data_IF_899966422808
#
_entry.id   IF_899966422808
#
_cell.length_a   1.000
_cell.length_b   1.000
_cell.length_c   1.000
_cell.angle_alpha   90.00
_cell.angle_beta   90.00
_cell.angle_gamma   90.00
#
_symmetry.space_group_name_H-M   'P 1'
#
loop_
_entity.id
_entity.type
_entity.pdbx_description
1 polymer ?
#
# COMPACT_ATOMS: atom_id res chain seq x y z
N UNK A 1 23.33 -93.97 -20.33
CA UNK A 1 22.45 -92.80 -20.15
C UNK A 1 23.72 -91.53 -19.64
N UNK A 2 24.19 -90.14 -20.50
CA UNK A 2 24.57 -89.02 -20.14
C UNK A 2 23.68 -88.06 -19.73
N UNK A 3 23.86 -87.45 -18.07
CA UNK A 3 22.75 -85.89 -18.12
C UNK A 3 23.84 -85.20 -18.32
N UNK A 4 23.08 -84.54 -19.59
CA UNK A 4 23.52 -82.82 -19.76
C UNK A 4 23.87 -81.68 -18.29
N UNK A 5 25.41 -81.64 -18.34
CA UNK A 5 25.22 -80.50 -17.22
C UNK A 5 24.64 -78.83 -17.77
N UNK A 6 23.76 -78.84 -16.63
CA UNK A 6 23.12 -77.70 -16.70
C UNK A 6 24.26 -76.32 -16.36
N UNK A 7 24.48 -75.36 -17.63
CA UNK A 7 25.07 -73.90 -17.40
C UNK A 7 24.55 -73.23 -16.38
N UNK A 8 24.74 -73.41 -15.19
CA UNK A 8 24.37 -72.18 -14.33
C UNK A 8 24.85 -70.81 -14.31
N UNK A 9 23.40 -69.55 -14.46
CA UNK A 9 23.84 -68.67 -15.07
C UNK A 9 24.85 -68.22 -14.18
N UNK A 10 26.14 -67.42 -14.27
CA UNK A 10 27.37 -67.24 -13.36
C UNK A 10 26.81 -65.56 -13.25
N UNK A 11 26.16 -65.68 -12.06
CA UNK A 11 25.44 -63.98 -11.67
C UNK A 11 27.02 -62.96 -11.57
N UNK A 12 27.51 -62.27 -12.68
CA UNK A 12 28.34 -61.48 -12.70
C UNK A 12 28.51 -60.61 -11.18
N UNK A 13 29.68 -60.61 -10.36
CA UNK A 13 29.40 -59.82 -9.33
C UNK A 13 30.21 -59.07 -9.31
N UNK A 14 30.07 -57.82 -8.72
CA UNK A 14 30.73 -56.43 -8.86
C UNK A 14 31.76 -56.33 -8.87
N UNK A 15 33.12 -57.62 -8.55
CA UNK A 15 33.80 -57.47 -8.65
C UNK A 15 35.21 -58.07 -10.34
N UNK A 16 34.02 -58.13 -10.81
CA UNK A 16 34.05 -58.79 -12.46
C UNK A 16 34.69 -57.89 -13.28
N UNK A 17 33.74 -56.92 -12.61
CA UNK A 17 33.82 -55.63 -13.85
C UNK A 17 35.15 -54.46 -13.86
N UNK A 18 35.26 -54.05 -14.95
CA UNK A 18 36.99 -53.64 -15.40
C UNK A 18 36.56 -52.35 -13.86
N UNK A 19 37.58 -52.17 -13.55
CA UNK A 19 37.87 -50.79 -12.44
C UNK A 19 37.63 -49.54 -13.34
N UNK A 20 37.27 -49.33 -14.52
CA UNK A 20 37.27 -47.96 -15.00
C UNK A 20 35.59 -47.72 -14.82
N UNK A 21 34.73 -48.66 -14.93
CA UNK A 21 33.11 -48.84 -14.85
C UNK A 21 32.93 -48.49 -13.56
N UNK A 22 34.19 -49.28 -12.47
CA UNK A 22 33.27 -48.90 -11.02
C UNK A 22 33.63 -47.74 -10.32
N UNK A 23 34.83 -46.97 -11.05
CA UNK A 23 35.33 -45.67 -10.60
C UNK A 23 34.09 -44.70 -11.12
N UNK A 24 33.94 -45.23 -11.74
CA UNK A 24 32.45 -44.26 -13.11
C UNK A 24 31.19 -44.27 -11.66
N UNK A 25 30.98 -45.28 -11.54
CA UNK A 25 30.08 -45.64 -11.01
C UNK A 25 30.09 -45.15 -9.42
N UNK A 26 31.12 -45.16 -8.73
CA UNK A 26 31.69 -44.36 -7.70
C UNK A 26 31.54 -43.26 -7.50
N UNK A 27 32.00 -42.08 -8.91
CA UNK A 27 31.64 -40.58 -8.80
C UNK A 27 30.27 -40.31 -8.41
N UNK A 28 29.10 -41.08 -8.35
CA UNK A 28 27.75 -41.06 -8.33
C UNK A 28 27.38 -41.10 -6.77
N UNK A 29 28.49 -42.14 -6.21
CA UNK A 29 27.99 -42.43 -4.45
C UNK A 29 28.49 -41.08 -4.09
N UNK A 30 27.27 -41.07 -2.83
CA UNK A 30 27.33 -40.40 -1.62
C UNK A 30 28.40 -40.31 -0.87
N UNK A 31 29.76 -39.78 -0.35
CA UNK A 31 31.05 -40.04 0.82
C UNK A 31 30.57 -41.15 1.97
N UNK A 32 29.03 -41.21 2.40
CA UNK A 32 28.60 -42.27 3.05
C UNK A 32 28.61 -43.60 2.27
N UNK A 33 28.17 -43.38 1.22
CA UNK A 33 28.02 -44.63 0.62
C UNK A 33 29.47 -45.39 -0.05
N UNK A 34 30.26 -44.19 -0.38
CA UNK A 34 31.76 -44.58 -0.76
C UNK A 34 31.94 -45.38 0.45
N UNK A 35 32.03 -44.94 1.43
CA UNK A 35 32.80 -45.25 3.07
C UNK A 35 32.59 -46.70 3.01
N UNK A 36 30.99 -47.33 2.82
CA UNK A 36 30.50 -48.49 3.20
C UNK A 36 30.92 -49.16 2.11
N UNK A 37 31.01 -49.08 0.85
CA UNK A 37 31.53 -50.05 -0.27
C UNK A 37 33.10 -50.21 -0.04
N UNK A 38 33.86 -49.40 0.61
CA UNK A 38 35.34 -49.58 0.83
C UNK A 38 35.35 -50.20 1.83
N UNK A 39 34.38 -50.97 2.72
CA UNK A 39 34.43 -51.98 3.83
C UNK A 39 34.06 -52.99 3.07
N UNK A 40 33.39 -53.33 2.40
CA UNK A 40 33.11 -54.84 2.08
C UNK A 40 34.08 -55.52 1.19
N UNK A 41 35.01 -54.51 0.57
CA UNK A 41 36.48 -55.39 0.02
C UNK A 41 37.73 -54.74 -0.44
N UNK A 42 38.50 -55.71 -0.22
CA UNK A 42 40.08 -54.52 -0.58
C UNK A 42 40.07 -54.22 -2.10
N UNK A 43 39.58 -54.41 -3.41
CA UNK A 43 40.01 -53.75 -4.10
C UNK A 43 38.98 -52.83 -4.45
N UNK A 44 37.22 -52.59 -3.89
CA UNK A 44 36.55 -51.27 -3.75
C UNK A 44 37.12 -50.67 -2.88
N UNK A 45 38.45 -50.56 -1.86
CA UNK A 45 38.61 -50.00 -0.79
C UNK A 45 39.85 -49.10 -1.19
N UNK A 46 40.46 -49.68 -2.28
CA UNK A 46 41.52 -49.35 -3.37
C UNK A 46 40.85 -47.88 -4.17
N UNK A 47 40.19 -48.37 -4.79
CA UNK A 47 38.98 -47.63 -5.86
C UNK A 47 38.25 -46.78 -5.17
N UNK A 48 38.16 -46.63 -4.25
CA UNK A 48 37.21 -46.01 -3.22
C UNK A 48 37.79 -44.82 -2.96
N UNK A 49 39.17 -45.32 -2.05
CA UNK A 49 40.39 -44.29 -1.86
C UNK A 49 41.23 -43.72 -3.26
N UNK A 50 40.74 -43.95 -4.41
CA UNK A 50 41.71 -43.63 -5.34
C UNK A 50 41.88 -42.12 -5.63
N UNK A 51 42.97 -41.34 -5.83
CA UNK A 51 43.12 -39.89 -5.67
C UNK A 51 42.14 -39.24 -7.32
N UNK A 52 42.21 -39.77 -8.32
CA UNK A 52 41.82 -39.56 -9.29
C UNK A 52 40.29 -39.42 -9.05
N UNK A 53 39.58 -40.30 -8.63
CA UNK A 53 38.24 -40.24 -8.40
C UNK A 53 38.09 -39.11 -7.63
N UNK A 54 38.56 -38.81 -6.47
CA UNK A 54 38.19 -37.52 -5.77
C UNK A 54 38.53 -36.20 -6.08
N UNK A 55 39.67 -36.40 -7.47
CA UNK A 55 39.51 -34.80 -7.99
C UNK A 55 38.65 -34.94 -9.05
N UNK A 56 37.65 -36.13 -9.70
CA UNK A 56 36.74 -36.15 -10.54
C UNK A 56 35.91 -35.57 -10.14
N UNK A 57 35.45 -36.10 -8.61
CA UNK A 57 34.54 -35.20 -8.11
C UNK A 57 34.29 -33.81 -7.28
N UNK A 58 35.60 -33.53 -7.22
CA UNK A 58 35.98 -31.78 -7.16
C UNK A 58 35.59 -31.28 -7.90
N UNK A 59 36.26 -31.83 -9.17
CA UNK A 59 35.92 -30.56 -10.09
C UNK A 59 34.32 -30.61 -10.69
N UNK A 60 33.92 -31.67 -10.72
CA UNK A 60 32.49 -32.02 -10.49
C UNK A 60 31.12 -30.87 -9.62
N UNK A 61 32.07 -30.96 -8.26
CA UNK A 61 31.56 -30.70 -7.36
C UNK A 61 31.52 -28.50 -7.52
N UNK A 62 32.90 -28.45 -7.77
CA UNK A 62 33.31 -27.61 -7.99
C UNK A 62 32.56 -26.69 -9.48
N UNK A 63 32.36 -27.33 -10.32
CA UNK A 63 31.63 -26.69 -11.78
C UNK A 63 30.06 -26.77 -11.57
N UNK A 64 29.33 -27.54 -10.85
CA UNK A 64 28.17 -27.49 -10.13
C UNK A 64 27.84 -26.63 -8.90
N UNK A 65 28.48 -26.29 -8.49
CA UNK A 65 28.93 -25.15 -7.82
C UNK A 65 28.26 -24.17 -7.91
N UNK A 66 29.84 -23.65 -8.91
CA UNK A 66 29.74 -22.00 -10.02
C UNK A 66 28.37 -21.93 -10.35
N UNK A 67 28.08 -23.24 -10.94
CA UNK A 67 26.29 -23.12 -11.74
C UNK A 67 25.41 -22.58 -10.86
N UNK A 68 25.49 -23.33 -9.91
CA UNK A 68 24.34 -23.23 -9.20
C UNK A 68 24.31 -21.84 -8.02
N UNK A 69 25.71 -21.72 -7.91
CA UNK A 69 25.31 -20.25 -7.16
C UNK A 69 25.53 -18.93 -8.51
N UNK A 70 25.79 -19.08 -9.37
CA UNK A 70 25.51 -18.26 -10.37
C UNK A 70 23.97 -18.17 -10.67
N UNK A 71 23.34 -19.04 -10.66
CA UNK A 71 21.59 -18.97 -10.78
C UNK A 71 20.70 -18.80 -9.73
N UNK A 72 21.81 -18.11 -8.33
CA UNK A 72 21.00 -18.10 -6.69
C UNK A 72 20.24 -16.75 -7.27
N UNK A 73 19.06 -16.99 -6.79
CA UNK A 73 17.99 -15.47 -6.48
C UNK A 73 18.98 -14.48 -5.76
N UNK A 74 18.61 -13.26 -6.08
CA UNK A 74 19.20 -12.13 -5.26
C UNK A 74 19.26 -12.32 -4.14
N UNK A 75 19.88 -11.72 -2.97
CA UNK A 75 19.27 -11.52 -1.69
C UNK A 75 17.91 -10.47 -1.47
N UNK A 76 17.44 -9.27 -2.37
CA UNK A 76 16.46 -8.66 -2.43
C UNK A 76 15.28 -9.26 -2.88
N UNK A 77 15.49 -9.94 -3.65
CA UNK A 77 14.46 -10.88 -4.13
C UNK A 77 14.06 -12.11 -3.07
N UNK A 78 14.92 -12.29 -2.49
CA UNK A 78 14.46 -13.30 -1.39
C UNK A 78 14.26 -12.72 -0.44
N UNK A 79 13.97 -11.36 0.42
CA UNK A 79 14.11 -10.33 1.37
C UNK A 79 12.88 -9.57 1.09
N UNK A 80 12.23 -9.69 2.48
CA UNK A 80 10.81 -8.22 2.27
C UNK A 80 11.53 -7.01 1.46
N UNK A 81 10.47 -6.47 0.33
CA UNK A 81 8.79 -6.43 0.15
C UNK A 81 8.49 -7.79 -0.24
N UNK A 82 9.58 -8.49 -1.23
CA UNK A 82 9.31 -9.56 -2.67
C UNK A 82 8.84 -10.61 -2.08
N UNK A 83 9.65 -11.20 -0.63
CA UNK A 83 9.69 -12.60 -0.09
C UNK A 83 10.11 -12.32 1.45
N UNK A 84 9.16 -13.50 2.05
CA UNK A 84 9.37 -13.60 2.99
C UNK A 84 10.79 -14.91 3.94
N UNK A 85 11.34 -15.15 2.76
CA UNK A 85 12.46 -16.34 2.82
C UNK A 85 13.58 -15.83 4.09
N UNK A 86 14.52 -14.41 4.02
CA UNK A 86 15.34 -14.36 4.11
C UNK A 86 14.94 -13.24 5.07
N UNK A 87 15.25 -13.34 6.50
CA UNK A 87 14.66 -12.17 7.80
C UNK A 87 16.33 -11.73 8.16
N UNK A 88 16.23 -10.49 8.17
CA UNK A 88 17.33 -9.69 8.81
C UNK A 88 16.62 -10.04 10.71
N UNK A 89 17.48 -9.47 11.66
CA UNK A 89 16.88 -9.71 12.75
C UNK A 89 16.01 -8.34 13.12
N UNK A 90 16.43 -7.38 12.30
CA UNK A 90 15.11 -6.27 12.59
C UNK A 90 14.05 -6.14 11.64
N UNK A 91 14.02 -7.46 10.73
CA UNK A 91 12.17 -7.85 10.09
C UNK A 91 11.89 -8.94 11.13
N UNK A 92 12.60 -9.74 11.82
CA UNK A 92 11.85 -10.75 12.82
C UNK A 92 11.12 -10.02 14.18
N UNK A 93 12.47 -9.07 14.79
CA UNK A 93 11.77 -7.88 15.57
C UNK A 93 10.48 -7.30 15.15
N UNK A 94 10.52 -6.33 14.19
CA UNK A 94 9.45 -6.04 13.13
C UNK A 94 7.97 -6.38 13.33
N UNK A 95 8.39 -7.80 13.04
CA UNK A 95 7.03 -8.90 12.98
C UNK A 95 6.57 -9.29 14.12
N UNK A 96 7.48 -9.10 15.20
CA UNK A 96 7.16 -9.74 16.70
C UNK A 96 6.03 -8.62 17.36
N UNK A 97 6.78 -7.11 17.26
CA UNK A 97 5.70 -5.97 17.03
C UNK A 97 4.69 -5.82 16.89
N UNK A 98 4.77 -6.14 15.34
CA UNK A 98 3.05 -5.79 14.41
C UNK A 98 1.81 -6.57 14.85
N UNK A 99 2.88 -8.33 15.51
CA UNK A 99 1.95 -9.16 15.53
C UNK A 99 1.30 -8.72 17.45
N UNK A 100 2.22 -8.22 18.37
CA UNK A 100 2.01 -7.56 19.35
C UNK A 100 0.95 -6.80 19.24
N UNK A 101 1.04 -5.68 18.38
CA UNK A 101 -0.05 -4.66 18.45
C UNK A 101 -1.16 -4.90 17.67
N UNK A 102 -1.17 -6.19 16.71
CA UNK A 102 -2.73 -6.67 15.98
C UNK A 102 -3.25 -7.18 17.21
N UNK A 103 -2.45 -8.03 18.45
CA UNK A 103 -3.36 -8.49 19.49
C UNK A 103 -4.03 -7.66 20.18
N UNK A 104 -3.49 -6.14 20.60
CA UNK A 104 -3.66 -5.28 21.60
C UNK A 104 -5.09 -4.85 20.72
N UNK A 105 -4.77 -4.28 19.54
CA UNK A 105 -6.02 -4.20 18.57
C UNK A 105 -7.15 -4.62 18.21
N UNK A 106 -7.15 -6.47 18.21
CA UNK A 106 -7.94 -7.08 18.16
C UNK A 106 -8.84 -7.03 19.91
N UNK A 107 -7.97 -7.90 20.73
CA UNK A 107 -8.23 -7.37 22.30
C UNK A 107 -9.48 -6.41 22.33
N UNK A 108 -8.73 -5.44 22.27
CA UNK A 108 -9.86 -4.05 22.41
C UNK A 108 -10.97 -4.16 21.65
N UNK A 109 -10.44 -4.24 20.22
CA UNK A 109 -12.13 -4.43 19.34
C UNK A 109 -12.53 -5.69 19.52
N UNK A 110 -12.68 -6.70 20.24
CA UNK A 110 -13.49 -7.73 20.75
C UNK A 110 -14.01 -6.93 22.00
N UNK A 111 -13.00 -6.60 23.05
CA UNK A 111 -14.31 -6.08 24.64
C UNK A 111 -15.62 -4.89 23.71
N UNK A 112 -15.03 -4.00 22.75
CA UNK A 112 -16.23 -3.30 21.99
C UNK A 112 -16.81 -3.88 20.62
N UNK A 113 -17.16 -5.45 20.56
CA UNK A 113 -17.88 -6.12 19.65
C UNK A 113 -19.43 -5.58 19.98
N UNK A 114 -19.74 -5.08 19.16
CA UNK A 114 -21.17 -4.51 19.14
C UNK A 114 -22.19 -5.84 18.92
N UNK A 115 -23.54 -6.23 19.77
CA UNK A 115 -23.73 -6.79 19.61
C UNK A 115 -24.79 -7.68 18.53
N UNK A 116 -25.40 -8.78 17.56
CA UNK A 116 -25.80 -8.83 16.83
C UNK A 116 -27.25 -7.67 16.86
N UNK A 117 -27.89 -7.72 17.64
CA UNK A 117 -28.87 -6.75 17.86
C UNK A 117 -29.06 -5.27 17.38
N UNK A 118 -28.04 -4.72 17.83
CA UNK A 118 -27.06 -3.38 17.39
C UNK A 118 -27.26 -3.46 15.92
N UNK A 119 -26.62 -4.46 15.19
CA UNK A 119 -26.35 -4.53 13.59
C UNK A 119 -27.11 -4.61 13.13
N UNK A 120 -28.26 -4.85 13.87
CA UNK A 120 -29.93 -5.08 13.46
C UNK A 120 -30.38 -3.67 13.21
N UNK A 121 -30.35 -2.90 14.54
CA UNK A 121 -31.26 -1.53 14.78
C UNK A 121 -30.48 -0.62 13.81
N UNK A 122 -28.93 -0.75 13.49
CA UNK A 122 -28.39 -0.13 12.75
C UNK A 122 -28.40 -0.08 11.07
N UNK A 123 -29.02 -1.27 10.86
CA UNK A 123 -29.57 -1.70 9.57
C UNK A 123 -28.11 -2.51 8.87
N UNK A 124 -27.02 -2.75 9.36
CA UNK A 124 -26.32 -3.46 9.03
C UNK A 124 -26.44 -5.00 8.73
N UNK A 125 -26.87 -5.61 9.68
CA UNK A 125 -27.24 -6.82 9.42
C UNK A 125 -29.33 -7.25 9.13
N UNK A 126 -29.75 -8.16 8.32
CA UNK A 126 -31.06 -7.95 8.89
C UNK A 126 -31.47 -8.48 9.99
N UNK A 127 -32.90 -8.17 10.07
CA UNK A 127 -33.75 -8.47 11.70
C UNK A 127 -33.50 -9.99 11.51
N UNK A 128 -34.03 -10.90 10.44
CA UNK A 128 -34.10 -12.08 10.52
C UNK A 128 -32.55 -12.88 11.15
N UNK A 129 -31.34 -12.15 10.65
CA UNK A 129 -29.80 -12.56 11.33
C UNK A 129 -29.84 -12.58 12.33
N UNK A 130 -30.39 -11.38 13.55
CA UNK A 130 -30.43 -11.28 14.52
C UNK A 130 -30.32 -11.68 16.03
N UNK A 131 -30.49 -13.04 15.84
CA UNK A 131 -30.31 -14.28 16.81
C UNK A 131 -29.65 -15.09 16.44
N UNK A 132 -28.33 -15.35 17.39
CA UNK A 132 -27.45 -15.79 16.79
C UNK A 132 -27.25 -17.39 16.98
N UNK A 133 -28.00 -17.96 16.87
CA UNK A 133 -28.10 -19.54 16.84
C UNK A 133 -29.81 -19.77 15.96
N UNK A 134 -30.41 -18.99 15.64
CA UNK A 134 -31.89 -19.21 15.39
C UNK A 134 -32.16 -18.73 13.54
N UNK A 135 -31.06 -18.01 12.88
CA UNK A 135 -31.72 -17.77 11.87
C UNK A 135 -32.63 -18.37 10.92
N UNK A 136 -33.60 -18.32 10.46
CA UNK A 136 -33.97 -19.91 9.60
C UNK A 136 -33.40 -19.47 8.24
N UNK A 137 -33.02 -18.64 7.80
CA UNK A 137 -32.11 -18.59 6.44
C UNK A 137 -30.42 -18.45 6.70
N UNK A 138 -29.61 -19.66 6.22
CA UNK A 138 -28.23 -19.49 6.24
C UNK A 138 -27.31 -18.29 5.19
N UNK A 139 -26.34 -18.51 6.12
CA UNK A 139 -25.83 -17.09 5.16
C UNK A 139 -25.55 -16.76 4.13
N UNK A 140 -25.29 -17.99 3.14
CA UNK A 140 -25.23 -18.21 1.89
C UNK A 140 -26.45 -17.52 1.36
N UNK A 141 -27.66 -17.73 1.50
CA UNK A 141 -28.76 -17.53 1.11
C UNK A 141 -29.47 -16.26 1.13
N UNK A 142 -28.79 -15.15 2.52
CA UNK A 142 -29.13 -14.04 2.47
C UNK A 142 -30.13 -13.46 1.98
N UNK A 143 -28.52 -13.20 0.71
CA UNK A 143 -28.79 -12.31 -0.38
C UNK A 143 -30.11 -12.74 -1.35
N UNK A 144 -29.85 -13.94 -1.83
CA UNK A 144 -31.03 -14.31 -2.51
C UNK A 144 -32.26 -14.38 -2.04
N UNK A 145 -32.30 -14.36 -0.56
CA UNK A 145 -33.77 -14.13 -0.11
C UNK A 145 -34.56 -12.73 -0.21
N UNK A 146 -33.02 -11.50 0.30
CA UNK A 146 -33.71 -10.61 0.23
C UNK A 146 -34.21 -10.18 -1.71
N UNK A 147 -33.17 -10.46 -2.70
CA UNK A 147 -33.68 -10.29 -3.74
C UNK A 147 -34.87 -10.68 -4.27
N UNK A 148 -35.11 -11.72 -3.70
CA UNK A 148 -36.75 -12.46 -4.02
C UNK A 148 -37.76 -11.36 -3.33
N UNK A 149 -37.59 -11.18 -1.74
CA UNK A 149 -38.46 -10.44 -1.24
C UNK A 149 -38.20 -9.02 -1.68
N UNK A 150 -37.44 -8.48 -2.01
CA UNK A 150 -37.26 -7.15 -2.66
C UNK A 150 -38.32 -6.91 -3.92
N UNK A 151 -38.03 -8.29 -4.91
CA UNK A 151 -39.14 -8.52 -5.99
C UNK A 151 -40.54 -8.63 -6.32
N UNK A 152 -40.66 -9.67 -4.82
CA UNK A 152 -42.28 -9.55 -4.75
C UNK A 152 -42.69 -8.36 -4.19
N UNK A 153 -41.99 -7.31 -3.32
CA UNK A 153 -42.73 -6.16 -2.94
C UNK A 153 -42.68 -5.21 -3.96
N UNK A 154 -42.47 -5.41 -4.88
CA UNK A 154 -42.08 -4.24 -5.88
C UNK A 154 -43.81 -5.00 -6.84
N UNK A 155 -43.13 -6.20 -7.36
CA UNK A 155 -44.40 -6.78 -8.05
C UNK A 155 -46.00 -6.82 -7.25
N UNK A 156 -46.24 -6.81 -5.43
CA UNK A 156 -47.28 -6.59 -5.06
C UNK A 156 -47.30 -4.92 -5.49
N UNK A 157 -46.34 -4.15 -5.58
CA UNK A 157 -46.65 -2.46 -5.14
C UNK A 157 -47.19 -1.99 -6.91
N UNK A 158 -46.59 -2.92 -7.73
CA UNK A 158 -46.60 -2.53 -9.03
C UNK A 158 -48.48 -2.62 -9.27
N UNK A 159 -48.78 -3.89 -8.85
CA UNK A 159 -50.25 -4.04 -8.67
C UNK A 159 -50.75 -2.93 -7.98
N UNK A 160 -50.60 -3.01 -6.64
CA UNK A 160 -51.66 -1.81 -5.92
C UNK A 160 -51.69 -0.49 -6.40
N UNK A 161 -50.73 -0.10 -7.06
CA UNK A 161 -50.49 1.45 -8.39
C UNK A 161 -51.24 0.92 -9.15
N UNK A 162 -51.02 0.01 -10.17
CA UNK A 162 -52.13 -0.09 -11.34
C UNK A 162 -53.84 0.08 -10.50
N UNK A 163 -54.08 -0.02 -9.62
CA UNK A 163 -55.50 -0.08 -9.06
C UNK A 163 -55.68 1.18 -8.59
N UNK A 164 -54.95 2.14 -8.56
CA UNK A 164 -54.68 3.55 -8.09
C UNK A 164 -56.55 4.29 -8.61
N UNK A 165 -57.31 4.16 -7.69
CA UNK A 165 -58.35 4.99 -8.42
C UNK A 165 -57.95 6.42 -8.70
N UNK A 166 -58.48 6.64 -9.69
CA UNK A 166 -58.43 7.73 -10.61
C UNK A 166 -59.04 9.15 -9.76
N UNK A 167 -58.02 10.67 -9.97
CA UNK A 167 -58.12 11.55 -9.06
C UNK A 167 -59.72 12.24 -9.38
N UNK A 168 -60.57 11.95 -10.19
CA UNK A 168 -62.12 12.26 -10.22
C UNK A 168 -62.77 10.96 -9.28
N UNK A 169 -62.39 9.65 -9.34
CA UNK A 169 -62.91 8.87 -8.67
C UNK A 169 -62.77 9.10 -6.65
N UNK A 170 -61.71 9.48 -6.66
CA UNK A 170 -61.44 10.36 -5.18
C UNK A 170 -62.32 11.53 -4.73
N UNK A 171 -62.51 12.35 -5.56
CA UNK A 171 -63.54 13.50 -5.97
C UNK A 171 -64.98 13.13 -5.40
N UNK A 172 -65.20 12.00 -5.96
CA UNK A 172 -66.75 11.33 -6.27
C UNK A 172 -67.13 10.69 -4.63
N UNK A 173 -65.75 10.31 -4.14
CA UNK A 173 -65.95 9.88 -2.97
C UNK A 173 -65.40 10.77 -1.57
N UNK A 174 -65.40 12.47 -2.15
CA UNK A 174 -65.43 13.38 -1.46
C UNK A 174 -63.90 13.03 -0.42
N UNK A 175 -62.94 12.70 -0.59
CA UNK A 175 -61.72 12.66 -0.07
C UNK A 175 -60.77 13.89 -0.36
N UNK A 176 -61.07 14.37 -1.77
CA UNK A 176 -60.16 15.13 -2.35
C UNK A 176 -61.32 16.42 -3.06
N UNK A 177 -61.15 17.86 -2.74
CA UNK A 177 -62.01 18.56 -3.41
C UNK A 177 -62.62 18.85 -4.62
N UNK A 178 -63.16 19.11 -5.15
CA UNK A 178 -63.83 19.12 -6.73
C UNK A 178 -62.45 20.31 -7.19
N UNK A 179 -62.72 21.57 -6.38
CA UNK A 179 -61.40 22.42 -6.74
C UNK A 179 -59.68 21.96 -7.36
N UNK A 180 -59.50 20.84 -6.51
CA UNK A 180 -58.13 20.41 -6.76
C UNK A 180 -57.88 20.38 -8.14
N UNK A 181 -58.83 19.52 -8.78
CA UNK A 181 -58.87 19.03 -9.85
C UNK A 181 -58.85 19.66 -11.47
N UNK A 182 -59.74 20.96 -11.27
CA UNK A 182 -59.58 22.28 -12.27
C UNK A 182 -58.57 22.83 -12.39
N UNK A 183 -57.41 23.00 -11.27
CA UNK A 183 -56.05 23.43 -11.23
C UNK A 183 -55.14 23.30 -11.90
N UNK A 184 -55.23 21.55 -12.43
CA UNK A 184 -53.98 20.70 -13.52
C UNK A 184 -54.82 21.14 -14.83
N UNK A 185 -56.12 21.35 -15.46
CA UNK A 185 -56.58 21.54 -16.63
C UNK A 185 -55.78 22.93 -17.49
N UNK A 186 -55.70 23.82 -16.76
CA UNK A 186 -55.27 25.41 -17.05
C UNK A 186 -53.97 25.58 -17.05
N UNK A 187 -53.17 24.62 -16.70
CA UNK A 187 -51.50 24.41 -17.04
C UNK A 187 -51.08 24.13 -18.63
N UNK A 188 -51.94 23.23 -18.96
CA UNK A 188 -51.56 22.71 -19.95
C UNK A 188 -52.17 22.99 -21.44
N UNK A 189 -52.22 24.07 -21.50
CA UNK A 189 -52.15 24.68 -23.09
C UNK A 189 -50.57 24.86 -23.76
N UNK A 190 -49.98 24.03 -22.92
CA UNK A 190 -48.15 24.57 -24.03
C UNK A 190 -47.92 23.08 -24.05
N UNK A 191 -48.42 21.93 -24.89
CA UNK A 191 -48.01 20.50 -25.75
C UNK A 191 -46.90 21.16 -26.20
N UNK A 192 -45.56 20.76 -26.00
CA UNK A 192 -44.30 20.13 -26.77
C UNK A 192 -44.40 18.48 -26.70
N UNK A 193 -44.38 17.67 -27.60
CA UNK A 193 -44.05 16.62 -27.96
C UNK A 193 -42.80 16.03 -27.89
N UNK A 194 -43.15 15.14 -26.84
CA UNK A 194 -41.81 14.33 -26.93
C UNK A 194 -42.05 12.61 -27.11
N UNK A 195 -41.89 12.74 -28.56
CA UNK A 195 -41.78 10.97 -28.89
C UNK A 195 -40.58 10.01 -27.51
N UNK A 196 -41.58 8.65 -27.22
CA UNK A 196 -40.19 8.27 -26.15
C UNK A 196 -39.87 7.21 -26.92
N UNK A 197 -38.42 7.38 -26.71
CA UNK A 197 -38.04 6.12 -28.12
C UNK A 197 -37.66 5.01 -27.09
N UNK A 198 -38.28 3.52 -26.98
CA UNK A 198 -37.66 2.89 -25.96
C UNK A 198 -36.77 2.25 -26.85
N UNK A 199 -35.75 2.26 -26.21
CA UNK A 199 -34.34 1.78 -25.71
C UNK A 199 -34.21 0.50 -25.36
N UNK A 200 -34.99 -0.41 -25.96
CA UNK A 200 -34.19 -2.39 -25.39
C UNK A 200 -32.92 -2.12 -25.52
N UNK A 201 -32.62 -3.13 -24.25
CA UNK A 201 -30.80 -3.30 -23.90
C UNK A 201 -31.71 -4.49 -23.20
N UNK A 202 -31.41 -5.70 -25.03
CA UNK A 202 -30.66 -7.16 -24.15
C UNK A 202 -30.82 -7.70 -25.51
N UNK A 203 -29.89 -8.38 -25.81
CA UNK A 203 -29.85 -9.05 -27.04
C UNK A 203 -28.86 -8.38 -27.85
N UNK A 204 -27.32 -9.45 -27.78
CA UNK A 204 -26.67 -10.57 -28.43
C UNK A 204 -25.75 -10.67 -27.97
N UNK A 205 -25.75 -12.49 -27.70
CA UNK A 205 -24.67 -12.98 -28.11
C UNK A 205 -23.68 -13.37 -29.28
N UNK A 206 -22.31 -13.23 -29.74
CA UNK A 206 -21.49 -13.64 -30.13
C UNK A 206 -21.18 -13.85 -32.05
N UNK A 207 -20.28 -13.08 -32.35
CA UNK A 207 -19.15 -14.06 -33.17
C UNK A 207 -18.93 -12.91 -34.77
N UNK A 208 -17.27 -13.20 -34.91
CA UNK A 208 -17.35 -13.19 -36.36
C UNK A 208 -16.92 -12.21 -37.06
N UNK A 209 -15.50 -11.32 -37.07
CA UNK A 209 -14.79 -11.25 -38.62
C UNK A 209 -14.83 -10.36 -39.27
N UNK A 210 -13.35 -9.97 -39.87
CA UNK A 210 -13.52 -8.12 -40.83
C UNK A 210 -13.09 -8.74 -42.17
N UNK A 211 -13.19 -7.55 -42.74
CA UNK A 211 -12.76 -6.67 -44.58
C UNK A 211 -14.13 -5.89 -44.61
N UNK A 212 -13.47 -4.63 -45.37
CA UNK A 212 -12.08 -4.10 -45.85
C UNK A 212 -12.75 -3.09 -46.37
N UNK A 213 -11.82 -1.73 -46.75
CA UNK A 213 -12.42 -0.65 -47.11
C UNK A 213 -11.98 -0.71 -48.82
N UNK A 214 -13.65 0.13 -48.96
CA UNK A 214 -13.35 0.98 -50.38
C UNK A 214 -13.70 2.37 -50.95
N UNK A 215 -13.37 2.66 -51.60
CA UNK A 215 -12.74 4.08 -52.02
C UNK A 215 -13.91 4.49 -52.71
N UNK A 216 -14.12 6.18 -53.03
CA UNK A 216 -14.25 6.72 -54.34
C UNK A 216 -15.24 7.11 -54.94
N UNK A 217 -15.96 8.34 -55.42
CA UNK A 217 -16.11 9.53 -56.15
C UNK A 217 -17.68 9.31 -56.22
N UNK A 218 -18.23 10.72 -57.14
CA UNK A 218 -18.86 11.44 -57.78
C UNK A 218 -20.07 12.08 -58.07
N UNK A 219 -19.86 13.49 -57.99
CA UNK A 219 -20.80 14.60 -58.41
C UNK A 219 -22.13 14.49 -57.52
N UNK A 220 -22.42 15.82 -57.32
CA UNK A 220 -22.48 17.30 -58.13
C UNK A 220 -23.92 17.50 -57.87
N UNK A 221 -24.21 18.52 -57.12
CA UNK A 221 -25.36 19.30 -57.18
C UNK A 221 -25.65 20.17 -56.02
N UNK A 222 -25.53 21.40 -56.02
CA UNK A 222 -25.66 22.45 -54.97
C UNK A 222 -27.28 22.35 -55.09
N UNK A 223 -28.00 22.56 -53.47
CA UNK A 223 -29.12 23.25 -53.27
C UNK A 223 -28.53 24.83 -52.17
N UNK A 224 -28.72 25.83 -52.84
CA UNK A 224 -29.19 27.27 -51.92
C UNK A 224 -28.92 27.23 -50.40
N UNK A 225 -28.53 27.43 -49.86
CA UNK A 225 -28.46 28.19 -48.20
C UNK A 225 -29.57 29.20 -48.27
N UNK A 226 -30.29 29.29 -47.85
CA UNK A 226 -30.98 30.48 -47.15
C UNK A 226 -30.48 30.56 -45.83
N UNK A 227 -30.41 32.18 -46.13
CA UNK A 227 -29.81 32.98 -45.10
C UNK A 227 -30.17 32.79 -43.71
N UNK A 228 -29.60 32.60 -42.38
CA UNK A 228 -29.60 32.82 -41.07
C UNK A 228 -30.70 33.63 -40.51
N UNK A 229 -32.03 34.10 -40.62
CA UNK A 229 -33.17 34.69 -40.19
C UNK A 229 -32.88 34.96 -38.53
N UNK A 230 -32.48 35.30 -38.10
CA UNK A 230 -32.17 35.60 -36.79
C UNK A 230 -33.35 35.91 -35.95
N UNK A 231 -34.11 34.31 -35.95
CA UNK A 231 -35.35 34.73 -35.69
C UNK A 231 -35.11 34.50 -33.84
N UNK A 232 -34.91 36.08 -32.67
CA UNK A 232 -35.26 35.86 -31.49
C UNK A 232 -36.35 35.22 -31.11
N UNK A 233 -36.29 34.27 -30.45
CA UNK A 233 -36.86 33.40 -29.83
C UNK A 233 -37.20 34.53 -28.54
N UNK A 234 -38.37 34.54 -28.49
CA UNK A 234 -38.98 35.12 -27.34
C UNK A 234 -39.21 34.31 -26.08
N UNK A 235 -38.12 33.69 -25.26
CA UNK A 235 -38.45 32.93 -24.40
C UNK A 235 -39.21 33.96 -23.43
N UNK A 236 -40.79 32.94 -23.20
CA UNK A 236 -41.25 33.38 -21.80
C UNK A 236 -40.66 33.69 -20.54
N UNK A 237 -41.10 35.06 -19.84
CA UNK A 237 -40.23 35.45 -18.78
C UNK A 237 -40.50 34.61 -17.95
N UNK A 238 -41.69 33.21 -17.27
CA UNK A 238 -41.63 32.33 -16.69
C UNK A 238 -40.38 31.27 -16.79
N UNK A 239 -40.26 31.12 -18.04
CA UNK A 239 -39.06 30.12 -18.27
C UNK A 239 -37.62 30.39 -17.87
N UNK A 240 -37.34 31.83 -18.08
CA UNK A 240 -36.22 32.53 -17.77
C UNK A 240 -35.92 32.76 -15.95
N UNK A 241 -37.30 32.88 -15.55
CA UNK A 241 -37.17 32.78 -14.37
C UNK A 241 -36.92 31.37 -13.33
N UNK A 242 -37.81 29.98 -13.90
CA UNK A 242 -36.94 28.82 -13.47
C UNK A 242 -35.58 28.43 -13.85
N UNK A 243 -35.10 29.08 -15.10
CA UNK A 243 -33.73 28.92 -15.76
C UNK A 243 -32.83 29.80 -14.40
N UNK A 244 -33.14 30.94 -14.40
CA UNK A 244 -32.56 31.14 -13.17
C UNK A 244 -32.63 31.14 -11.85
N UNK A 245 -33.29 29.98 -11.37
CA UNK A 245 -33.89 29.56 -9.61
C UNK A 245 -32.32 28.25 -10.03
N UNK A 246 -32.95 27.14 -11.01
CA UNK A 246 -31.88 26.09 -11.29
C UNK A 246 -30.68 26.49 -10.98
N UNK A 247 -29.96 27.39 -11.89
CA UNK A 247 -28.64 27.96 -12.06
C UNK A 247 -28.34 28.77 -10.34
N UNK A 248 -29.20 29.19 -9.57
CA UNK A 248 -28.94 29.74 -8.11
C UNK A 248 -28.84 28.45 -7.15
N UNK A 249 -29.57 27.32 -7.18
CA UNK A 249 -29.73 26.37 -6.59
C UNK A 249 -28.78 25.35 -7.02
N UNK A 250 -28.09 25.14 -8.49
CA UNK A 250 -27.04 24.19 -8.78
C UNK A 250 -25.60 25.27 -8.15
N UNK A 251 -25.57 26.64 -7.91
CA UNK A 251 -24.50 27.57 -7.65
C UNK A 251 -24.23 26.71 -6.04
N UNK A 252 -25.80 27.24 -5.13
CA UNK A 252 -25.37 26.69 -3.56
C UNK A 252 -25.08 24.77 -3.40
N UNK A 253 -25.56 24.60 -4.28
CA UNK A 253 -24.92 23.00 -4.08
C UNK A 253 -23.64 22.50 -4.18
N UNK A 254 -23.08 23.63 -5.16
CA UNK A 254 -21.61 23.29 -5.87
C UNK A 254 -21.19 24.25 -4.81
N UNK A 255 -21.12 24.97 -4.02
CA UNK A 255 -21.11 25.62 -2.87
C UNK A 255 -21.23 24.89 -1.65
N UNK A 256 -21.80 23.83 -1.39
CA UNK A 256 -22.26 22.99 -0.22
C UNK A 256 -21.25 22.09 -0.31
N UNK A 257 -20.74 21.17 -1.94
CA UNK A 257 -20.02 20.36 -1.72
C UNK A 257 -18.56 20.66 -1.64
N UNK A 258 -18.17 22.25 -2.61
CA UNK A 258 -16.74 22.37 -2.13
C UNK A 258 -16.60 22.96 -0.66
N UNK A 259 -17.74 23.22 0.24
CA UNK A 259 -17.65 23.41 1.61
C UNK A 259 -17.00 22.17 2.31
N UNK A 260 -17.81 21.03 1.81
CA UNK A 260 -17.65 19.46 2.34
C UNK A 260 -16.45 19.01 2.11
N UNK A 261 -15.52 19.62 0.87
CA UNK A 261 -14.60 18.94 0.14
C UNK A 261 -13.53 19.58 1.42
N UNK A 262 -13.74 20.83 1.63
CA UNK A 262 -12.79 21.52 2.50
C UNK A 262 -12.74 21.08 3.62
N UNK A 263 -14.05 20.38 4.25
CA UNK A 263 -14.01 20.41 5.33
C UNK A 263 -13.36 18.79 5.40
N UNK A 264 -13.82 17.54 4.74
CA UNK A 264 -12.73 16.56 4.68
C UNK A 264 -11.46 17.01 4.83
N UNK A 265 -10.67 17.45 3.70
CA UNK A 265 -9.98 18.15 3.48
C UNK A 265 -8.97 18.94 4.64
N UNK A 266 -9.15 19.65 5.75
CA UNK A 266 -8.92 19.62 6.51
C UNK A 266 -8.89 18.74 7.66
N UNK A 267 -10.05 17.86 7.79
CA UNK A 267 -10.20 16.30 8.97
C UNK A 267 -9.02 15.79 8.06
N UNK A 268 -8.67 15.78 7.06
CA UNK A 268 -7.18 15.00 6.72
C UNK A 268 -5.76 15.17 6.89
N UNK A 269 -6.06 16.51 6.70
CA UNK A 269 -4.40 17.01 7.66
C UNK A 269 -4.23 16.67 8.58
N UNK A 270 -5.55 17.11 9.41
CA UNK A 270 -5.35 16.61 11.43
C UNK A 270 -5.18 15.29 11.29
N UNK A 271 -5.60 14.44 10.87
CA UNK A 271 -5.39 12.86 10.61
C UNK A 271 -4.20 12.57 10.50
N UNK A 272 -3.30 13.40 9.16
CA UNK A 272 -2.41 13.02 8.78
C UNK A 272 -1.01 13.47 9.99
N UNK A 273 -1.48 14.75 10.43
CA UNK A 273 -0.68 15.29 11.11
C UNK A 273 -0.23 14.44 13.00
N UNK A 274 -1.55 13.55 13.23
CA UNK A 274 -1.75 13.13 14.46
C UNK A 274 -0.75 11.55 13.92
N UNK A 275 -1.13 11.08 13.15
CA UNK A 275 -0.42 9.93 12.66
C UNK A 275 0.99 9.93 12.66
N UNK A 276 1.53 11.44 12.05
CA UNK A 276 2.88 11.69 11.63
C UNK A 276 3.69 11.82 13.52
N UNK A 277 2.59 12.27 14.73
CA UNK A 277 3.08 12.16 16.23
C UNK A 277 3.24 10.87 16.39
N UNK A 278 2.44 10.22 15.81
CA UNK A 278 2.31 8.74 16.84
C UNK A 278 3.45 7.94 16.18
N UNK A 279 3.97 8.20 15.09
CA UNK A 279 4.79 7.59 14.44
C UNK A 279 6.41 8.13 14.78
N UNK A 280 6.43 9.39 15.45
CA UNK A 280 7.62 10.00 16.24
C UNK A 280 7.23 9.44 17.91
N UNK A 281 6.42 9.14 18.29
CA UNK A 281 6.17 8.58 19.68
C UNK A 281 6.85 7.16 19.73
N UNK A 282 6.25 6.39 18.65
CA UNK A 282 6.82 4.77 18.34
C UNK A 282 8.46 4.65 17.87
N UNK A 283 8.96 5.85 17.53
CA UNK A 283 10.43 5.74 17.08
C UNK A 283 11.10 6.09 18.08
N UNK A 284 10.14 6.70 18.72
CA UNK A 284 10.91 6.84 20.70
C UNK A 284 10.84 6.12 21.47
N UNK A 285 9.88 5.44 21.54
CA UNK A 285 9.86 3.81 21.96
C UNK A 285 10.98 2.61 21.81
N UNK A 286 10.34 2.49 20.57
CA UNK A 286 11.32 1.96 19.86
C UNK A 286 12.86 1.76 20.14
N UNK A 287 13.64 3.28 20.09
CA UNK A 287 14.61 3.62 20.31
C UNK A 287 15.45 3.41 22.02
N UNK A 288 14.22 3.48 22.86
CA UNK A 288 13.96 3.42 24.53
C UNK A 288 14.27 1.65 24.93
N UNK A 289 13.74 1.16 23.59
CA UNK A 289 13.73 -0.13 23.93
C UNK A 289 14.90 -0.91 23.62
N UNK A 290 15.21 -0.53 22.22
CA UNK A 290 16.95 -0.96 21.89
C UNK A 290 18.11 -0.47 22.62
N UNK A 291 18.14 0.71 23.46
CA UNK A 291 18.86 1.39 24.30
C UNK A 291 18.71 0.31 25.44
N UNK A 292 17.46 0.01 26.35
CA UNK A 292 17.26 -0.79 26.95
C UNK A 292 17.76 -2.43 26.89
N UNK A 293 17.51 -2.80 25.78
CA UNK A 293 18.59 -4.29 24.81
C UNK A 293 19.56 -4.15 25.18
N UNK A 294 20.20 -3.14 24.50
CA UNK A 294 21.83 -3.16 24.39
C UNK A 294 22.09 -2.72 25.89
N UNK A 295 22.03 -2.95 26.68
CA UNK A 295 21.98 -2.45 28.16
C UNK A 295 22.18 -3.49 28.73
N UNK A 296 20.95 -4.34 28.32
CA UNK A 296 20.94 -5.27 29.27
C UNK A 296 22.24 -6.58 28.62
N UNK A 297 21.74 -6.83 27.12
CA UNK A 297 23.13 -7.48 26.68
C UNK A 297 24.85 -7.28 26.85
N UNK A 298 24.60 -6.16 26.91
CA UNK A 298 26.71 -5.82 27.76
C UNK A 298 26.58 -5.48 29.13
N UNK A 299 25.50 -5.86 29.85
CA UNK A 299 25.41 -6.58 31.56
C UNK A 299 25.54 -8.14 31.46
N UNK A 300 25.12 -8.86 30.31
CA UNK A 300 25.23 -10.14 30.20
C UNK A 300 26.47 -10.51 29.81
N UNK A 301 27.15 -9.60 28.43
CA UNK A 301 28.77 -9.98 28.12
C UNK A 301 29.67 -9.62 29.65
N UNK A 302 29.47 -8.25 30.43
CA UNK A 302 30.33 -8.76 31.67
C UNK A 302 30.17 -9.28 32.40
N UNK A 303 29.00 -10.16 32.55
CA UNK A 303 28.83 -11.03 33.58
C UNK A 303 29.47 -12.51 33.24
N UNK A 304 29.74 -12.52 31.96
CA UNK A 304 30.81 -13.65 31.12
C UNK A 304 32.15 -13.70 31.16
N UNK A 305 32.31 -12.50 31.01
CA UNK A 305 33.72 -12.08 30.82
C UNK A 305 34.45 -11.99 32.58
N UNK A 306 33.49 -11.53 33.35
CA UNK A 306 33.84 -11.89 34.62
C UNK A 306 34.20 -13.66 35.01
N UNK A 307 33.03 -14.48 34.73
CA UNK A 307 33.63 -15.68 34.63
C UNK A 307 35.05 -16.37 34.25
N UNK A 308 34.68 -15.65 32.82
CA UNK A 308 36.44 -16.18 31.81
C UNK A 308 37.33 -15.85 33.28
N UNK A 309 37.48 -14.79 33.65
CA UNK A 309 38.51 -14.07 34.11
C UNK A 309 38.43 -15.04 35.57
N UNK A 310 38.02 -15.63 35.69
CA UNK A 310 37.54 -16.55 37.55
C UNK A 310 38.27 -17.39 36.87
N UNK A 311 37.98 -17.83 35.63
CA UNK A 311 37.82 -19.67 35.20
C UNK A 311 39.83 -19.76 35.24
N UNK A 312 40.04 -18.32 34.10
CA UNK A 312 41.08 -18.05 33.88
C UNK A 312 42.22 -18.27 35.35
N UNK A 313 41.95 -17.56 36.23
CA UNK A 313 42.64 -17.15 37.85
C UNK A 313 42.80 -18.87 38.26
N UNK A 314 42.02 -19.12 37.91
CA UNK A 314 42.04 -20.77 38.73
C UNK A 314 42.51 -21.97 37.90
N UNK A 315 42.75 -21.41 36.45
CA UNK A 315 43.70 -22.61 35.96
C UNK A 315 44.73 -21.98 35.93
N UNK A 316 45.37 -20.88 35.92
CA UNK A 316 46.68 -20.25 36.24
C UNK A 316 47.54 -20.83 37.05
N UNK A 317 46.81 -21.63 38.21
CA UNK A 317 47.41 -22.48 39.21
C UNK A 317 48.34 -22.35 40.20
N UNK A 318 49.09 -21.06 40.41
CA UNK A 318 49.99 -20.71 40.87
C UNK A 318 50.22 -20.86 42.29
N UNK A 319 50.53 -21.69 42.69
CA UNK A 319 50.70 -22.66 44.12
C UNK A 319 51.77 -22.15 44.37
N UNK A 320 52.26 -20.87 44.19
CA UNK A 320 53.14 -20.09 45.31
C UNK A 320 52.95 -19.93 46.74
N UNK A 321 53.02 -20.46 47.58
CA UNK A 321 52.47 -20.01 48.98
C UNK A 321 53.68 -18.70 49.20
N UNK A 322 53.41 -17.34 49.36
CA UNK A 322 53.70 -16.68 49.95
C UNK A 322 53.11 -15.51 50.50
N UNK A 323 52.46 -15.70 52.03
CA UNK A 323 51.87 -14.92 53.31
C UNK A 323 52.35 -13.30 52.97
N UNK A 324 52.11 -12.43 51.82
CA UNK A 324 51.86 -11.21 51.76
C UNK A 324 50.76 -10.65 51.92
N UNK A 325 50.35 -10.14 53.12
CA UNK A 325 49.12 -9.59 53.43
C UNK A 325 48.54 -8.45 52.51
N UNK A 326 47.71 -8.72 51.91
CA UNK A 326 46.92 -8.00 50.60
C UNK A 326 45.81 -7.57 51.33
N UNK A 327 46.37 -6.02 51.98
CA UNK A 327 45.36 -4.97 52.22
C UNK A 327 44.79 -4.51 51.14
N UNK A 328 43.70 -4.57 51.29
CA UNK A 328 42.67 -4.68 50.22
C UNK A 328 42.13 -3.11 49.58
N UNK A 329 43.29 -2.26 48.85
CA UNK A 329 43.21 -0.85 48.26
C UNK A 329 41.46 -1.06 47.58
N UNK A 330 40.96 -0.95 48.23
CA UNK A 330 39.33 -0.93 47.95
C UNK A 330 39.31 0.87 48.01
N UNK A 331 39.56 1.29 46.46
CA UNK A 331 39.34 2.43 46.10
C UNK A 331 38.05 2.85 46.71
N UNK A 332 38.25 4.37 47.30
CA UNK A 332 36.72 4.43 48.04
C UNK A 332 35.47 4.57 46.78
N UNK A 333 34.34 4.13 46.90
CA UNK A 333 32.97 4.61 45.89
C UNK A 333 33.14 5.65 44.81
N UNK A 334 33.44 7.23 45.54
CA UNK A 334 33.25 8.22 44.83
C UNK A 334 34.46 8.50 43.85
N UNK A 335 35.60 7.60 44.09
CA UNK A 335 36.42 7.63 42.66
C UNK A 335 35.91 7.22 41.12
N UNK A 336 35.56 6.04 41.77
CA UNK A 336 34.42 5.10 40.34
C UNK A 336 33.50 6.15 40.10
N UNK A 337 32.63 6.95 40.68
CA UNK A 337 31.62 7.65 40.00
C UNK A 337 32.36 8.96 39.58
N UNK A 338 33.66 9.55 39.80
CA UNK A 338 34.51 10.22 39.28
C UNK A 338 35.07 10.28 37.76
N UNK A 339 35.71 8.81 38.09
CA UNK A 339 35.80 8.21 36.51
C UNK A 339 34.54 8.08 35.65
N UNK A 340 33.56 7.75 36.05
CA UNK A 340 32.17 7.61 34.83
C UNK A 340 31.96 8.91 34.58
N UNK A 341 31.93 10.10 35.42
CA UNK A 341 31.67 11.29 34.77
C UNK A 341 32.21 11.36 33.87
N UNK A 342 33.75 11.55 33.66
CA UNK A 342 34.41 11.88 32.65
C UNK A 342 34.48 11.06 31.34
N UNK A 343 34.35 9.57 31.29
CA UNK A 343 33.65 8.83 30.45
C UNK A 343 32.40 9.59 29.86
N UNK A 344 31.39 9.70 30.17
CA UNK A 344 30.13 10.00 30.61
C UNK A 344 30.19 11.82 29.51
N UNK A 345 31.13 12.44 29.84
CA UNK A 345 31.56 14.05 29.50
C UNK A 345 32.29 13.85 28.48
N UNK A 346 33.42 12.47 28.06
CA UNK A 346 33.63 12.42 26.43
C UNK A 346 33.08 12.10 25.56
N UNK A 347 32.21 10.82 25.89
CA UNK A 347 30.73 11.13 25.16
C UNK A 347 30.05 11.63 24.41
N UNK A 348 29.93 12.87 25.73
CA UNK A 348 28.87 14.00 24.75
C UNK A 348 29.78 14.95 23.85
N UNK A 349 30.83 14.97 24.01
CA UNK A 349 32.13 15.62 23.48
C UNK A 349 32.19 15.17 22.06
N UNK A 350 32.21 13.79 21.83
CA UNK A 350 32.18 13.05 21.09
C UNK A 350 31.05 13.39 19.96
N UNK A 351 29.54 12.94 20.33
CA UNK A 351 28.19 13.63 20.17
C UNK A 351 28.35 14.77 19.10
N UNK A 352 28.71 15.78 20.21
CA UNK A 352 28.70 17.03 19.75
C UNK A 352 29.86 17.70 18.16
N UNK A 353 30.73 16.81 18.43
CA UNK A 353 31.69 16.95 17.47
C UNK A 353 31.25 15.89 16.05
N UNK A 354 30.75 15.26 16.44
CA UNK A 354 29.34 13.93 15.34
C UNK A 354 29.02 15.40 14.71
N UNK A 355 28.03 16.07 15.49
CA UNK A 355 27.02 16.92 15.00
C UNK A 355 27.39 18.17 14.27
N UNK A 356 28.40 18.70 14.73
CA UNK A 356 29.54 19.56 13.89
C UNK A 356 29.51 19.47 12.47
N UNK A 357 30.46 18.17 12.46
CA UNK A 357 30.45 18.10 11.39
C UNK A 357 29.84 17.63 10.64
N UNK A 358 29.05 16.85 10.75
CA UNK A 358 26.92 16.47 9.86
C UNK A 358 26.73 18.49 9.09
N UNK A 359 27.11 19.46 10.52
CA UNK A 359 26.48 20.57 9.66
C UNK A 359 27.24 21.30 8.40
N UNK A 360 28.90 21.21 9.17
CA UNK A 360 29.73 21.94 8.18
C UNK A 360 29.50 20.62 6.24
N UNK A 361 29.72 19.26 6.69
CA UNK A 361 29.47 18.98 5.07
C UNK A 361 27.50 19.48 4.71
N UNK A 362 27.05 20.03 5.19
CA UNK A 362 25.85 20.38 4.69
C UNK A 362 25.81 21.55 4.43
N UNK A 363 26.61 22.72 4.76
CA UNK A 363 26.83 23.98 4.08
C UNK A 363 27.71 23.70 3.55
N UNK A 364 29.01 22.83 3.00
CA UNK A 364 30.00 22.67 2.04
C UNK A 364 29.15 22.22 0.61
N UNK A 365 27.73 22.00 0.80
CA UNK A 365 27.03 21.28 -0.46
C UNK A 365 26.45 21.96 -1.27
N UNK A 366 26.41 23.31 -0.45
CA UNK A 366 25.98 24.50 -1.32
C UNK A 366 26.24 25.54 -2.09
N UNK A 367 27.95 25.18 -2.42
CA UNK A 367 28.73 26.04 -2.84
C UNK A 367 29.48 25.42 -3.80
N UNK A 368 28.94 24.90 -4.98
CA UNK A 368 29.24 24.52 -5.93
C UNK A 368 28.47 25.11 -7.68
N UNK A 369 28.99 26.03 -8.13
CA UNK A 369 28.83 26.89 -9.05
C UNK A 369 29.14 25.81 -10.40
N UNK A 370 28.44 25.52 -11.21
CA UNK A 370 28.54 24.44 -12.18
C UNK A 370 29.80 25.05 -12.86
N UNK A 371 30.62 24.47 -13.41
CA UNK A 371 31.59 24.54 -14.37
C UNK A 371 30.75 23.46 -15.48
N UNK A 372 30.82 23.84 -16.61
CA UNK A 372 30.17 22.96 -17.94
C UNK A 372 30.82 22.04 -18.26
N UNK A 373 29.93 20.76 -19.32
CA UNK A 373 30.92 20.41 -20.24
C UNK A 373 29.64 19.36 -21.29
N UNK A 374 30.09 19.95 -22.30
CA UNK A 374 29.08 19.29 -23.53
C UNK A 374 29.68 17.93 -23.44
N UNK A 375 28.15 17.67 -23.89
CA UNK A 375 28.64 16.65 -25.51
C UNK A 375 27.09 16.36 -25.46
N UNK A 376 27.49 16.36 -27.30
CA UNK A 376 25.77 16.47 -27.85
C UNK A 376 25.19 14.32 -27.93
N UNK A 377 23.76 14.35 -28.48
CA UNK A 377 23.16 13.75 -28.62
C UNK A 377 21.48 13.12 -28.94
N UNK A 378 21.36 14.22 -30.06
CA UNK A 378 19.99 14.12 -30.81
C UNK A 378 19.10 13.49 -30.74
N UNK A 379 18.06 13.68 -30.73
CA UNK A 379 16.98 13.40 -31.69
C UNK A 379 15.04 13.93 -31.31
N UNK A 380 14.38 14.76 -30.92
CA UNK A 380 13.06 15.16 -31.25
C UNK A 380 12.06 13.93 -30.53
N UNK A 381 11.41 15.03 -29.55
CA UNK A 381 10.06 15.37 -29.89
C UNK A 381 9.61 16.07 -28.83
N UNK A 382 8.96 17.05 -28.84
CA UNK A 382 7.14 17.37 -28.55
C UNK A 382 6.84 17.84 -26.95
N UNK A 383 6.83 18.83 -26.49
CA UNK A 383 5.99 19.79 -25.97
C UNK A 383 5.83 19.24 -24.31
N UNK A 384 5.82 20.48 -23.08
CA UNK A 384 5.25 21.78 -23.11
C UNK A 384 4.58 21.90 -22.10
N UNK A 385 5.13 23.57 -21.50
CA UNK A 385 4.71 23.84 -20.28
C UNK A 385 4.95 23.78 -19.39
N UNK A 386 5.65 24.55 -18.47
CA UNK A 386 5.88 26.28 -18.32
C UNK A 386 5.47 27.01 -16.96
N UNK A 387 6.34 27.41 -16.37
CA UNK A 387 5.64 28.52 -15.04
C UNK A 387 6.78 28.19 -13.86
N UNK A 388 7.94 28.77 -13.89
CA UNK A 388 8.51 29.48 -12.85
C UNK A 388 8.39 30.92 -12.98
N UNK A 389 7.99 31.81 -11.96
CA UNK A 389 9.45 31.80 -10.69
C UNK A 389 9.78 32.95 -11.28
N UNK A 390 9.44 34.21 -10.18
CA UNK A 390 9.77 35.43 -10.26
C UNK A 390 11.18 36.28 -9.61
N UNK A 391 11.67 36.96 -10.40
CA UNK A 391 13.02 37.40 -9.94
C UNK A 391 12.86 39.10 -10.40
N UNK A 392 13.68 40.08 -9.45
CA UNK A 392 13.41 41.17 -9.35
C UNK A 392 14.60 42.08 -10.62
N UNK A 393 14.17 42.66 -10.65
CA UNK A 393 15.06 44.14 -10.33
C UNK A 393 15.64 44.60 -12.01
N UNK A 394 15.04 46.14 -12.28
CA UNK A 394 16.43 47.21 -12.51
C UNK A 394 15.33 48.33 -13.51
N UNK A 395 15.90 49.44 -12.84
CA UNK A 395 14.94 50.73 -13.33
C UNK A 395 15.24 51.31 -14.76
N UNK A 396 14.40 51.90 -15.07
CA UNK A 396 14.26 52.75 -16.14
C UNK A 396 12.57 53.40 -16.66
N UNK A 397 12.83 54.39 -16.91
CA UNK A 397 11.43 55.72 -16.69
C UNK A 397 10.84 55.69 -18.30
N UNK A 398 9.22 55.46 -18.56
CA UNK A 398 8.85 56.88 -19.38
C UNK A 398 7.44 56.14 -19.01
N UNK A 399 6.61 57.25 -19.51
CA UNK A 399 4.74 57.48 -19.42
C UNK A 399 4.04 56.48 -20.31
N UNK A 400 3.23 56.12 -19.65
CA UNK A 400 1.74 55.93 -20.37
C UNK A 400 0.71 55.59 -18.80
N UNK A 401 -0.23 56.76 -18.93
CA UNK A 401 -1.27 56.82 -18.09
C UNK A 401 -2.39 55.67 -18.34
N UNK A 402 -2.67 54.69 -17.32
CA UNK A 402 -3.93 53.56 -17.29
C UNK A 402 -4.36 53.94 -16.48
N UNK A 403 -5.94 53.78 -16.29
CA UNK A 403 -6.86 54.00 -14.82
C UNK A 403 -6.38 52.84 -14.58
N UNK A 404 -6.93 52.80 -13.11
CA UNK A 404 -7.51 51.10 -12.55
C UNK A 404 -8.62 50.56 -12.86
N UNK A 405 -8.75 49.91 -13.33
CA UNK A 405 -9.55 49.15 -13.57
C UNK A 405 -10.25 48.54 -12.04
N UNK A 406 -12.05 48.97 -12.13
CA UNK A 406 -12.25 48.40 -10.07
C UNK A 406 -12.51 46.70 -10.52
N UNK A 407 -11.28 45.99 -9.72
CA UNK A 407 -11.24 44.51 -9.66
C UNK A 407 -13.28 44.16 -9.04
N UNK A 408 -13.44 43.00 -9.52
CA UNK A 408 -14.61 42.19 -9.67
C UNK A 408 -15.70 42.41 -8.19
N UNK A 409 -14.30 42.45 -7.13
CA UNK A 409 -14.97 42.52 -5.69
C UNK A 409 -15.87 43.78 -5.21
N UNK A 410 -15.42 45.11 -6.02
CA UNK A 410 -15.82 45.88 -5.43
C UNK A 410 -17.90 46.18 -5.99
N UNK A 411 -17.71 45.26 -7.11
CA UNK A 411 -18.89 45.07 -7.29
C UNK A 411 -20.25 44.49 -6.54
N UNK A 412 -20.47 43.96 -5.80
CA UNK A 412 -20.84 43.03 -4.91
C UNK A 412 -21.19 43.26 -3.21
N UNK A 413 -20.75 44.19 -2.91
CA UNK A 413 -20.65 44.32 -1.76
C UNK A 413 -20.37 43.98 -0.18
N UNK A 414 -19.59 42.78 -0.93
CA UNK A 414 -18.87 42.17 -0.36
C UNK A 414 -18.02 41.59 1.13
N UNK A 415 -17.56 43.31 0.95
CA UNK A 415 -16.18 43.66 1.89
C UNK A 415 -16.59 43.92 3.18
N UNK A 416 -18.03 44.08 3.67
CA UNK A 416 -18.44 43.79 4.76
C UNK A 416 -18.77 42.41 5.43
N UNK A 417 -18.74 41.53 4.38
CA UNK A 417 -18.76 40.20 4.94
C UNK A 417 -17.55 39.43 5.18
N UNK A 418 -16.59 39.93 4.33
CA UNK A 418 -15.27 39.31 4.56
C UNK A 418 -14.38 40.05 5.96
N UNK A 419 -14.70 41.56 6.17
CA UNK A 419 -14.61 42.15 7.54
C UNK A 419 -15.20 41.23 8.59
N UNK A 420 -16.53 40.74 8.27
CA UNK A 420 -16.90 39.89 9.96
C UNK A 420 -16.53 38.73 10.07
N UNK A 421 -16.09 37.85 8.97
CA UNK A 421 -15.40 37.09 9.10
C UNK A 421 -13.98 36.87 9.73
N UNK A 422 -13.56 37.45 9.25
CA UNK A 422 -11.80 38.01 9.75
C UNK A 422 -11.69 38.37 11.36
N UNK A 423 -12.86 39.49 11.33
CA UNK A 423 -13.25 39.32 12.83
C UNK A 423 -13.66 38.24 13.67
N UNK A 424 -14.37 37.46 13.19
CA UNK A 424 -14.54 36.36 13.90
C UNK A 424 -13.80 35.50 14.75
N UNK A 425 -12.69 35.08 13.72
CA UNK A 425 -11.13 34.36 13.19
C UNK A 425 -10.46 34.71 14.34
N UNK A 426 -10.07 36.66 14.62
CA UNK A 426 -9.10 36.71 15.68
C UNK A 426 -9.55 37.26 16.97
N UNK A 427 -10.89 36.24 17.11
CA UNK A 427 -11.77 36.38 18.57
C UNK A 427 -11.89 35.15 19.28
N UNK A 428 -11.43 33.98 18.53
CA UNK A 428 -11.57 32.54 19.40
C UNK A 428 -9.94 32.06 18.99
#
# INVERSE_FOLDING_TARGET
MAQPQQASPELTTLTTLPPEVLLNIFAYLEVPDLLQTSRTCHQLRTLACDPLLHLTRLHSASQTLSYLLARRASKSSISPPSSWICLSKTNVLSRQISKSLIRIRLSHNLEHRPSPAELVERAILLPVCGSSYSSPVSPALIQSHQAVQRRSLRDRLARKLQRRPSVASLVDLNIIPAECVRATTNSSRSTTSYSTAAKCTNCCTTSSSPSSPCTTLHSGSQPHHPHPQSTSVIVSPAIVLTRRNVIRETLKDGLRAWVEGRGLQAQKRKADELDAAERANVKTLVRRFAARKLAADAELDWVRERRRRRAAAAASGSGVGTSVSQKQCALPPESRQRCWGREAEMAKAKDRERRERLRHDHDHNHDHPGAGGNDGGRADAGGGGGGGGIGEGVDHPYCCSVCPQPTRAHVLGLKRFWEGVIRAAAAG
#
